data_IF_571233890705
#
_entry.id   IF_571233890705
#
_cell.length_a   1.000
_cell.length_b   1.000
_cell.length_c   1.000
_cell.angle_alpha   90.00
_cell.angle_beta   90.00
_cell.angle_gamma   90.00
#
_symmetry.space_group_name_H-M   'P 1'
#
loop_
_entity.id
_entity.type
_entity.pdbx_description
1 polymer ?
#
# COMPACT_ATOMS: atom_id res chain seq x y z
N UNK A 1 -17.38 -2.12 15.20
CA UNK A 1 -16.20 -3.07 14.00
C UNK A 1 -15.05 -1.93 13.46
N UNK A 2 -13.84 -2.13 13.53
CA UNK A 2 -12.76 -1.33 13.31
C UNK A 2 -12.62 -1.97 11.77
N UNK A 3 -12.98 -1.21 10.71
CA UNK A 3 -12.54 -1.18 9.35
C UNK A 3 -11.03 -0.21 9.58
N UNK A 4 -10.35 -1.47 9.03
CA UNK A 4 -8.92 -1.54 8.63
C UNK A 4 -8.26 -0.74 7.16
N UNK A 5 -8.49 0.53 7.46
CA UNK A 5 -8.13 0.97 6.34
C UNK A 5 -6.65 0.64 6.06
N UNK A 6 -6.22 0.20 4.92
CA UNK A 6 -5.02 0.03 4.45
C UNK A 6 -4.88 0.78 2.96
N UNK A 7 -3.37 1.26 2.91
CA UNK A 7 -3.03 1.87 1.74
C UNK A 7 -1.90 1.22 0.80
N UNK A 8 -2.18 1.17 -0.16
CA UNK A 8 -1.32 0.29 -1.34
C UNK A 8 -0.32 1.65 -1.60
N UNK A 9 1.12 1.15 -1.29
CA UNK A 9 2.84 1.47 -1.03
C UNK A 9 3.68 0.81 -1.95
N UNK A 10 4.76 1.34 -2.52
CA UNK A 10 5.66 0.81 -3.09
C UNK A 10 7.28 0.85 -2.27
N UNK A 11 7.84 -0.66 -1.94
CA UNK A 11 8.90 -0.42 -1.40
C UNK A 11 10.19 0.48 -2.03
N UNK A 12 10.57 0.65 -1.39
CA UNK A 12 11.90 1.63 -1.60
C UNK A 12 13.04 0.80 -1.15
N UNK A 13 12.83 0.48 -0.33
CA UNK A 13 13.77 -0.54 0.07
C UNK A 13 13.81 -1.94 0.50
N UNK A 14 14.11 -2.86 0.80
CA UNK A 14 13.78 -4.49 0.72
C UNK A 14 13.35 -4.96 2.68
N UNK A 15 12.25 -4.59 2.58
CA UNK A 15 11.63 -4.49 3.85
C UNK A 15 10.87 -5.97 4.21
N UNK A 16 10.45 -6.56 5.12
CA UNK A 16 9.61 -7.47 5.94
C UNK A 16 8.57 -6.70 6.77
N UNK A 17 7.53 -6.41 6.02
CA UNK A 17 6.09 -6.37 6.30
C UNK A 17 5.24 -7.19 6.42
N UNK A 18 4.47 -7.65 7.77
CA UNK A 18 3.79 -8.56 8.42
C UNK A 18 4.34 -10.21 8.12
N UNK A 19 4.38 -11.14 7.03
CA UNK A 19 4.71 -12.38 6.95
C UNK A 19 5.73 -12.18 5.31
N UNK A 20 5.57 -11.47 4.45
CA UNK A 20 5.71 -11.26 3.29
C UNK A 20 7.16 -10.33 3.65
N UNK A 21 8.20 -10.85 2.65
CA UNK A 21 9.56 -9.70 2.38
C UNK A 21 8.99 -9.11 0.87
N UNK A 22 9.55 -8.20 0.87
CA UNK A 22 8.69 -6.56 -0.22
C UNK A 22 10.74 -6.42 -0.69
N UNK A 23 10.74 -6.45 -1.99
CA UNK A 23 12.08 -6.22 -2.54
C UNK A 23 11.32 -4.45 -2.99
N UNK A 24 12.57 -4.17 -2.93
CA UNK A 24 13.04 -2.18 -3.68
C UNK A 24 11.84 -2.10 -5.51
N UNK A 25 10.96 -1.48 -5.58
CA UNK A 25 9.97 -1.86 -6.20
C UNK A 25 8.60 -2.63 -6.37
N UNK A 26 8.72 -3.29 -5.43
CA UNK A 26 7.87 -4.29 -4.92
C UNK A 26 6.51 -3.55 -4.50
N UNK A 27 5.67 -3.99 -4.92
CA UNK A 27 3.86 -3.30 -4.51
C UNK A 27 3.34 -4.03 -2.68
N UNK A 28 2.93 -3.22 -1.61
CA UNK A 28 2.58 -3.39 -0.40
C UNK A 28 1.27 -3.25 -0.16
N UNK A 29 0.40 -3.38 0.80
CA UNK A 29 -1.03 -3.19 1.33
C UNK A 29 -0.19 -2.86 2.51
N UNK A 30 -0.10 -1.43 3.06
CA UNK A 30 0.35 -1.11 4.59
C UNK A 30 -0.39 -0.35 5.11
N UNK A 31 -0.71 -0.49 6.76
CA UNK A 31 -1.99 -0.17 7.40
C UNK A 31 -2.09 1.27 7.65
N UNK A 32 -2.57 1.76 7.40
CA UNK A 32 -2.93 3.41 7.40
C UNK A 32 -1.70 3.69 8.78
N UNK A 33 -2.14 3.49 9.83
CA UNK A 33 -1.49 3.63 11.49
C UNK A 33 0.08 3.43 10.97
N UNK A 34 1.04 2.08 10.00
CA UNK A 34 2.02 2.10 10.02
C UNK A 34 2.76 2.81 8.69
N UNK A 35 1.71 3.23 7.86
CA UNK A 35 2.18 4.15 6.68
C UNK A 35 2.95 5.17 7.07
N UNK A 36 2.51 5.77 7.66
CA UNK A 36 2.67 7.46 8.36
C UNK A 36 4.38 7.43 8.41
N UNK A 37 4.59 6.41 9.46
CA UNK A 37 6.08 6.39 9.71
C UNK A 37 6.94 5.41 8.76
N UNK A 38 6.40 5.16 8.04
CA UNK A 38 7.30 4.08 7.06
C UNK A 38 7.52 5.19 6.00
N UNK A 39 6.89 5.90 5.38
CA UNK A 39 6.84 7.22 4.46
C UNK A 39 8.15 8.11 5.01
N UNK A 40 7.89 8.95 6.52
CA UNK A 40 8.92 9.89 7.18
C UNK A 40 9.97 8.85 7.20
N UNK A 41 10.05 7.87 7.55
CA UNK A 41 11.84 6.56 7.44
C UNK A 41 11.99 6.95 5.47
N UNK A 42 11.13 7.03 4.79
CA UNK A 42 11.54 6.37 3.68
C UNK A 42 11.71 5.09 3.09
N UNK A 43 11.03 3.92 3.80
CA UNK A 43 10.89 3.20 3.02
C UNK A 43 9.93 2.23 2.44
N UNK A 44 8.76 3.35 2.33
CA UNK A 44 7.95 3.08 1.71
C UNK A 44 7.35 4.79 0.47
N UNK A 45 7.14 4.69 -0.47
CA UNK A 45 6.20 5.47 -1.53
C UNK A 45 4.67 5.15 -1.50
N UNK A 46 3.74 6.06 -1.14
CA UNK A 46 2.56 6.07 -1.32
C UNK A 46 2.22 6.11 -2.85
N UNK A 47 1.63 5.10 -3.87
CA UNK A 47 1.49 4.87 -4.90
C UNK A 47 0.18 5.58 -5.34
N UNK A 48 -1.28 5.44 -4.49
CA UNK A 48 -2.38 6.21 -4.61
C UNK A 48 -3.33 5.70 -2.84
N UNK A 49 -4.29 6.70 -2.75
CA UNK A 49 -5.03 6.19 -1.50
C UNK A 49 -6.13 5.10 -1.81
N UNK A 50 -5.74 4.02 -2.21
CA UNK A 50 -6.93 2.88 -2.29
C UNK A 50 -7.70 2.70 -1.28
N UNK A 51 -9.03 2.82 -1.28
CA UNK A 51 -9.86 2.82 -0.27
C UNK A 51 -9.95 0.82 0.08
N UNK A 52 -10.60 1.02 1.42
CA UNK A 52 -11.31 -0.02 2.10
C UNK A 52 -11.30 -1.32 1.27
N UNK A 53 -10.78 -2.18 1.52
CA UNK A 53 -11.35 -3.92 1.14
C UNK A 53 -12.65 -3.87 1.82
N UNK A 54 -13.83 -3.83 1.26
CA UNK A 54 -14.86 -4.33 1.16
C UNK A 54 -15.09 -5.02 -0.07
N UNK A 55 -15.41 -5.95 -0.26
CA UNK A 55 -15.93 -6.80 -1.63
C UNK A 55 -16.76 -6.22 -1.77
N UNK A 56 -16.55 -5.55 -3.09
CA UNK A 56 -17.46 -5.07 -4.25
C UNK A 56 -17.08 -3.51 -5.13
N UNK A 57 -17.00 -4.08 -6.76
CA UNK A 57 -16.45 -3.10 -7.47
C UNK A 57 -15.04 -2.49 -7.73
N UNK A 58 -14.80 -2.93 -8.88
CA UNK A 58 -13.91 -2.64 -9.64
C UNK A 58 -13.47 -0.95 -10.08
N UNK A 59 -12.57 -0.99 -10.07
CA UNK A 59 -11.95 0.31 -11.25
C UNK A 59 -10.41 -0.21 -11.69
N UNK A 60 -11.31 -0.50 -12.66
CA UNK A 60 -10.49 -0.83 -14.47
C UNK A 60 -9.64 0.73 -14.66
N UNK A 61 -8.70 1.10 -15.00
CA UNK A 61 -8.17 1.89 -15.16
C UNK A 61 -7.69 1.86 -16.74
N UNK A 62 -8.47 1.68 -17.51
CA UNK A 62 -8.34 1.71 -19.15
C UNK A 62 -8.67 3.13 -19.59
N UNK A 63 -8.39 4.12 -19.91
CA UNK A 63 -7.44 4.23 -21.15
C UNK A 63 -7.40 5.59 -21.19
N UNK A 64 -6.16 6.22 -21.92
CA UNK A 64 -5.67 7.40 -22.80
C UNK A 64 -5.02 7.23 -23.76
N UNK A 65 -5.06 7.09 -25.16
CA UNK A 65 -4.48 7.73 -26.25
C UNK A 65 -3.23 8.04 -26.45
#
# INVERSE_FOLDING_TARGET
MASKKTIQAKALVNLKYDKSCFNIGDELKVRVDDTTEMVERGYIELLEEVYNVDEDERDEVEEGE
#
